data_IF_830733573634
#
_entry.id   IF_830733573634
#
_cell.length_a   1.000
_cell.length_b   1.000
_cell.length_c   1.000
_cell.angle_alpha   90.00
_cell.angle_beta   90.00
_cell.angle_gamma   90.00
#
_symmetry.space_group_name_H-M   'P 1'
#
loop_
_entity.id
_entity.type
_entity.pdbx_description
1 polymer ?
#
# COMPACT_ATOMS: atom_id res chain seq x y z
N UNK A 1 -4.50 8.20 22.94
CA UNK A 1 -3.61 8.27 22.08
C UNK A 1 -3.90 9.69 21.66
N UNK A 2 -2.90 10.33 21.74
CA UNK A 2 -3.09 11.53 21.59
C UNK A 2 -2.76 11.81 19.93
N UNK A 3 -4.09 12.55 19.29
CA UNK A 3 -4.28 12.91 17.74
C UNK A 3 -3.03 13.66 17.42
N UNK A 4 -2.12 13.99 17.89
CA UNK A 4 -0.93 14.51 17.13
C UNK A 4 0.35 13.57 16.56
N UNK A 5 0.26 12.40 17.29
CA UNK A 5 1.28 11.77 17.06
C UNK A 5 0.89 10.52 15.80
N UNK A 6 -0.39 10.76 15.20
CA UNK A 6 -1.06 10.13 14.10
C UNK A 6 -0.85 10.70 12.74
N UNK A 7 -1.14 12.29 12.77
CA UNK A 7 -1.06 13.27 12.06
C UNK A 7 0.83 13.23 11.87
N UNK A 8 1.30 12.79 12.67
CA UNK A 8 2.86 13.10 12.79
C UNK A 8 3.57 12.42 11.43
N UNK A 9 2.70 11.01 11.58
CA UNK A 9 3.33 9.64 10.19
C UNK A 9 3.05 10.05 8.85
N UNK A 10 1.71 10.35 8.56
CA UNK A 10 0.75 10.58 7.43
C UNK A 10 1.60 12.95 6.90
N UNK A 11 1.72 13.27 7.60
CA UNK A 11 2.53 14.42 7.67
C UNK A 11 3.92 14.56 6.93
N UNK A 12 4.54 13.17 7.73
CA UNK A 12 5.84 12.78 7.18
C UNK A 12 5.98 12.35 5.79
N UNK A 13 4.57 11.44 5.86
CA UNK A 13 4.94 10.78 4.44
C UNK A 13 4.72 11.61 3.51
N UNK A 14 3.54 12.87 3.60
CA UNK A 14 3.32 13.53 2.83
C UNK A 14 4.39 14.80 2.27
N UNK A 15 5.52 14.98 3.49
CA UNK A 15 6.51 15.80 3.53
C UNK A 15 7.93 15.23 2.44
N UNK A 16 8.04 13.70 3.36
CA UNK A 16 9.01 13.16 2.54
C UNK A 16 8.65 12.61 0.67
N UNK A 17 7.31 12.82 0.40
CA UNK A 17 6.73 12.62 -0.77
C UNK A 17 6.80 13.74 -1.38
N UNK A 18 6.73 15.45 -0.64
CA UNK A 18 7.18 16.63 -1.87
C UNK A 18 8.35 16.79 -1.63
N UNK A 19 9.18 16.33 -0.34
CA UNK A 19 10.10 17.03 -0.67
C UNK A 19 11.54 16.59 -0.64
N UNK A 20 11.24 15.11 -1.26
CA UNK A 20 12.34 14.37 -1.90
C UNK A 20 12.41 14.13 -3.24
N UNK A 21 12.67 14.80 -3.84
CA UNK A 21 12.56 14.46 -5.48
C UNK A 21 13.88 13.19 -5.66
N UNK A 22 13.15 12.30 -5.71
CA UNK A 22 13.77 10.71 -5.66
C UNK A 22 14.53 10.58 -7.45
N UNK A 23 14.21 11.37 -8.02
CA UNK A 23 15.01 11.10 -9.78
C UNK A 23 14.41 12.56 -10.44
N UNK A 24 14.96 13.19 -11.27
CA UNK A 24 15.21 14.56 -11.74
C UNK A 24 14.27 13.83 -13.25
N UNK A 25 13.67 12.71 -13.22
CA UNK A 25 12.43 12.44 -14.40
C UNK A 25 11.07 12.28 -13.31
N UNK A 26 10.79 13.18 -13.81
CA UNK A 26 8.76 13.39 -13.38
C UNK A 26 7.84 12.13 -13.48
N UNK A 27 8.47 11.17 -14.71
CA UNK A 27 7.57 10.15 -14.55
C UNK A 27 7.95 8.85 -13.81
N UNK A 28 9.20 9.22 -13.24
CA UNK A 28 9.75 7.80 -12.38
C UNK A 28 9.38 8.75 -11.42
N UNK A 29 8.82 9.97 -10.80
CA UNK A 29 8.71 10.12 -9.23
C UNK A 29 7.28 9.46 -8.68
N UNK A 30 6.18 8.96 -9.77
CA UNK A 30 5.27 8.48 -9.16
C UNK A 30 5.81 6.98 -8.42
N UNK A 31 6.21 6.28 -9.68
CA UNK A 31 6.89 4.87 -8.66
C UNK A 31 7.77 5.22 -7.45
N UNK A 32 8.30 5.99 -7.09
CA UNK A 32 9.21 6.02 -6.12
C UNK A 32 7.93 6.75 -4.69
N UNK A 33 7.70 7.98 -5.12
CA UNK A 33 6.58 8.67 -3.86
C UNK A 33 5.51 7.94 -3.39
N UNK A 34 4.70 7.02 -4.14
CA UNK A 34 3.63 6.12 -3.49
C UNK A 34 4.46 4.92 -2.48
N UNK A 35 5.40 3.84 -3.11
CA UNK A 35 5.59 3.50 -1.85
C UNK A 35 6.16 3.90 -1.00
N UNK A 36 7.03 5.01 -0.62
CA UNK A 36 7.67 6.36 0.05
C UNK A 36 6.66 6.29 1.08
N UNK A 37 5.54 6.59 0.51
CA UNK A 37 4.31 7.80 1.05
C UNK A 37 3.53 6.24 2.01
N UNK A 38 3.44 5.43 1.69
CA UNK A 38 2.80 3.85 2.29
C UNK A 38 4.13 3.47 3.38
N UNK A 39 5.57 3.39 3.39
CA UNK A 39 6.49 3.24 4.33
C UNK A 39 6.26 4.03 5.55
N UNK A 40 6.42 5.77 5.22
CA UNK A 40 6.03 6.26 6.23
C UNK A 40 4.56 6.53 7.29
N UNK A 41 3.78 6.23 6.25
CA UNK A 41 2.57 6.00 6.57
C UNK A 41 2.73 4.63 7.94
N UNK A 42 3.07 3.30 7.43
CA UNK A 42 3.50 2.18 8.38
C UNK A 42 4.38 2.52 9.69
N UNK A 43 5.16 3.22 9.40
CA UNK A 43 6.45 3.89 10.02
C UNK A 43 5.89 4.48 11.73
N UNK A 44 5.27 5.19 11.17
CA UNK A 44 4.06 6.78 11.85
C UNK A 44 3.73 5.31 12.94
N UNK A 45 2.48 4.81 12.38
CA UNK A 45 1.88 3.59 13.04
C UNK A 45 3.07 2.98 13.87
N UNK A 46 3.84 1.96 13.19
CA UNK A 46 4.71 1.85 14.07
C UNK A 46 5.34 2.40 15.24
N UNK A 47 5.84 3.60 15.52
CA UNK A 47 6.16 4.66 16.31
C UNK A 47 5.17 4.96 17.13
N UNK A 48 4.07 5.39 16.58
CA UNK A 48 2.65 5.57 17.78
C UNK A 48 2.66 4.60 18.49
N UNK A 49 2.56 2.59 17.96
CA UNK A 49 2.34 2.09 18.80
C UNK A 49 3.81 1.64 19.87
N UNK A 50 4.84 1.85 19.82
CA UNK A 50 6.04 1.67 20.64
C UNK A 50 6.18 3.09 21.62
N UNK A 51 5.46 4.44 20.94
CA UNK A 51 5.90 5.37 22.19
C UNK A 51 4.63 5.62 23.03
N UNK A 52 3.21 5.03 22.85
CA UNK A 52 2.02 4.60 23.73
C UNK A 52 2.48 3.40 24.59
N UNK A 53 2.39 4.11 25.62
CA UNK A 53 2.78 3.80 27.26
C UNK A 53 1.91 3.31 27.13
N UNK A 54 1.84 1.38 28.16
CA UNK A 54 0.70 0.84 28.74
C UNK A 54 0.10 1.95 29.60
N UNK A 55 -1.27 2.46 29.56
CA UNK A 55 -2.28 3.11 30.87
C UNK A 55 -2.01 1.59 31.56
N UNK A 56 -1.75 1.79 32.59
CA UNK A 56 -1.72 0.78 33.78
C UNK A 56 -3.36 0.70 34.48
N UNK A 57 -4.46 0.35 33.56
CA UNK A 57 -5.75 0.58 34.17
C UNK A 57 -5.92 -0.76 35.46
N UNK A 58 -5.94 -0.32 36.65
CA UNK A 58 -5.75 -1.08 37.65
C UNK A 58 -7.15 -1.71 38.13
N UNK A 59 -8.29 -1.67 37.52
CA UNK A 59 -9.39 -2.11 37.44
C UNK A 59 -9.86 -3.54 36.59
N UNK A 60 -9.56 -4.56 36.96
CA UNK A 60 -10.10 -5.51 36.50
C UNK A 60 -11.32 -6.17 36.60
N UNK A 61 -12.32 -6.22 35.73
CA UNK A 61 -13.78 -6.61 35.77
C UNK A 61 -13.50 -7.64 34.37
N UNK A 62 -13.74 -9.07 35.18
CA UNK A 62 -13.43 -10.30 34.41
C UNK A 62 -14.85 -10.38 34.06
N UNK A 63 -15.17 -9.68 32.78
CA UNK A 63 -16.59 -10.56 32.15
C UNK A 63 -16.00 -11.15 31.02
N UNK A 64 -16.69 -12.47 31.54
CA UNK A 64 -16.10 -13.75 30.25
C UNK A 64 -17.13 -13.83 29.73
N UNK A 65 -17.39 -12.89 28.42
CA UNK A 65 -17.98 -13.33 27.15
C UNK A 65 -17.16 -14.04 26.21
N UNK A 66 -16.82 -15.32 25.91
CA UNK A 66 -16.61 -15.98 25.09
C UNK A 66 -16.44 -15.40 23.37
N UNK A 67 -15.45 -14.50 23.08
CA UNK A 67 -15.23 -13.71 22.06
C UNK A 67 -13.85 -14.43 21.21
N UNK A 68 -14.31 -15.10 19.78
CA UNK A 68 -12.85 -15.32 19.02
C UNK A 68 -12.64 -14.05 18.31
N UNK A 69 -11.22 -14.12 19.01
CA UNK A 69 -10.36 -12.98 17.73
C UNK A 69 -10.33 -12.66 16.44
N UNK A 70 -11.53 -13.58 16.10
CA UNK A 70 -11.92 -13.58 14.48
C UNK A 70 -13.12 -12.54 14.26
N UNK A 71 -13.72 -11.84 14.91
CA UNK A 71 -15.21 -11.21 15.28
C UNK A 71 -14.47 -9.45 15.48
N UNK A 72 -12.78 -9.52 15.42
CA UNK A 72 -12.61 -8.37 15.48
C UNK A 72 -11.42 -7.57 14.15
N UNK A 73 -11.05 -8.76 13.69
CA UNK A 73 -10.34 -8.02 12.55
C UNK A 73 -11.21 -8.19 11.17
N UNK A 74 -12.07 -7.18 10.03
CA UNK A 74 -12.78 -7.52 9.10
C UNK A 74 -11.92 -8.49 8.31
N UNK A 75 -12.06 -9.88 8.58
CA UNK A 75 -11.31 -10.90 7.41
C UNK A 75 -11.58 -10.64 6.11
N UNK A 76 -12.63 -9.69 5.83
CA UNK A 76 -13.20 -9.56 3.93
C UNK A 76 -12.14 -8.82 3.90
N UNK A 77 -11.18 -7.85 4.48
CA UNK A 77 -10.68 -6.84 4.35
C UNK A 77 -9.19 -7.57 4.17
N UNK A 78 -8.46 -7.90 5.33
CA UNK A 78 -7.81 -8.41 4.89
C UNK A 78 -7.36 -9.70 3.75
N UNK A 79 -8.29 -10.32 3.73
CA UNK A 79 -7.98 -11.32 2.44
C UNK A 79 -8.34 -10.64 0.99
N UNK A 80 -8.99 -9.47 1.06
CA UNK A 80 -9.25 -8.62 0.15
C UNK A 80 -7.79 -7.67 0.12
N UNK A 81 -7.12 -7.12 0.68
CA UNK A 81 -5.94 -6.30 1.48
C UNK A 81 -4.88 -7.48 0.55
N UNK A 82 -4.94 -9.05 0.56
CA UNK A 82 -4.14 -10.10 0.47
C UNK A 82 -4.14 -10.53 -0.95
N UNK A 83 -5.33 -10.11 -1.47
CA UNK A 83 -5.22 -10.45 -2.85
C UNK A 83 -4.73 -8.99 -3.57
N UNK A 84 -4.69 -8.12 -3.38
CA UNK A 84 -4.24 -6.96 -4.08
C UNK A 84 -2.72 -6.84 -4.05
N UNK A 85 -1.94 -7.09 -2.75
CA UNK A 85 -0.42 -7.50 -2.49
C UNK A 85 -0.23 -8.79 -3.65
N UNK A 86 -1.08 -9.85 -4.05
CA UNK A 86 -0.85 -10.89 -4.98
C UNK A 86 -0.78 -10.41 -6.42
N UNK A 87 -1.74 -9.34 -6.57
CA UNK A 87 -1.84 -8.60 -7.74
C UNK A 87 -0.75 -8.13 -8.25
N UNK A 88 -0.51 -7.39 -7.30
CA UNK A 88 1.09 -6.16 -7.35
C UNK A 88 2.01 -6.66 -7.73
N UNK A 89 2.27 -7.97 -6.94
CA UNK A 89 3.48 -9.16 -7.42
C UNK A 89 2.85 -9.82 -8.59
N UNK A 90 2.03 -10.01 -8.90
CA UNK A 90 1.85 -10.45 -10.73
C UNK A 90 2.05 -9.58 -11.71
N UNK A 91 1.65 -8.63 -11.36
CA UNK A 91 2.26 -7.16 -11.88
C UNK A 91 3.66 -6.89 -12.31
N UNK A 92 4.43 -6.89 -11.20
CA UNK A 92 6.09 -6.74 -10.82
C UNK A 92 6.58 -7.87 -11.64
N UNK A 93 5.88 -9.07 -11.30
CA UNK A 93 6.96 -10.00 -12.02
C UNK A 93 6.46 -10.00 -13.76
N UNK A 94 5.16 -9.86 -14.23
CA UNK A 94 5.29 -9.50 -15.81
C UNK A 94 6.10 -7.99 -16.10
N UNK A 95 5.45 -7.56 -15.52
CA UNK A 95 6.62 -6.13 -15.69
C UNK A 95 8.03 -6.38 -15.87
N UNK A 96 8.48 -7.11 -15.42
CA UNK A 96 9.72 -7.50 -14.55
C UNK A 96 10.52 -8.44 -16.33
N UNK A 97 9.20 -9.26 -16.29
CA UNK A 97 9.87 -10.38 -17.54
C UNK A 97 9.63 -9.90 -19.07
N UNK A 98 9.08 -8.94 -19.46
CA UNK A 98 8.76 -7.71 -20.42
C UNK A 98 9.65 -7.06 -20.47
N UNK A 99 10.27 -6.55 -19.52
CA UNK A 99 11.53 -5.19 -19.21
C UNK A 99 12.46 -5.28 -20.23
N UNK A 100 12.93 -4.34 -21.34
CA UNK A 100 14.16 -4.17 -21.93
C UNK A 100 15.08 -2.97 -21.09
N UNK A 101 15.97 -2.71 -22.05
CA UNK A 101 17.06 -1.87 -21.80
C UNK A 101 16.38 -0.54 -22.66
N UNK A 102 16.66 0.71 -21.65
CA UNK A 102 16.07 1.73 -22.60
C UNK A 102 17.25 2.25 -23.77
N UNK A 103 16.89 3.15 -24.43
CA UNK A 103 17.09 4.25 -25.26
C UNK A 103 18.91 4.50 -24.96
N UNK A 104 19.55 4.73 -23.63
CA UNK A 104 20.55 4.73 -23.09
C UNK A 104 21.29 3.21 -22.16
N UNK A 105 20.86 2.34 -22.91
CA UNK A 105 21.02 0.76 -22.84
C UNK A 105 21.20 0.43 -21.26
N UNK A 106 20.16 1.12 -20.22
CA UNK A 106 19.93 1.01 -19.14
C UNK A 106 18.88 0.04 -18.47
N UNK A 107 19.41 -1.25 -18.04
CA UNK A 107 18.10 -2.89 -18.59
C UNK A 107 16.78 -2.39 -17.28
N UNK A 108 16.02 -2.65 -17.60
CA UNK A 108 14.80 -3.22 -16.98
C UNK A 108 13.98 -2.46 -16.91
N UNK A 109 13.92 -0.93 -17.76
CA UNK A 109 13.11 0.53 -17.79
C UNK A 109 12.45 1.27 -18.74
N UNK A 110 12.43 -0.05 -20.01
CA UNK A 110 11.40 0.16 -21.10
C UNK A 110 10.57 -1.44 -21.21
N UNK A 111 9.37 -0.97 -22.49
CA UNK A 111 9.08 -2.28 -23.04
C UNK A 111 9.68 -2.04 -24.61
N UNK A 112 9.89 -3.18 -24.78
CA UNK A 112 10.01 -3.51 -26.59
C UNK A 112 8.92 -4.12 -27.09
N UNK A 113 8.22 -3.38 -28.25
CA UNK A 113 6.97 -4.29 -28.68
C UNK A 113 7.29 -4.23 -30.10
N UNK A 114 7.31 -5.37 -30.70
CA UNK A 114 7.58 -5.43 -32.60
C UNK A 114 6.08 -5.03 -32.90
N UNK A 115 5.82 -4.44 -33.72
CA UNK A 115 4.57 -3.57 -34.36
C UNK A 115 4.64 -3.57 -35.47
N UNK A 116 4.07 -3.86 -36.91
CA UNK A 116 4.28 -4.11 -38.53
C UNK A 116 4.56 -2.91 -38.51
N UNK A 117 4.07 -2.01 -38.14
CA UNK A 117 5.42 -0.54 -38.51
C UNK A 117 6.53 -0.02 -37.59
N UNK A 118 7.00 -1.25 -37.27
CA UNK A 118 8.67 -1.45 -37.00
C UNK A 118 8.10 -1.91 -35.37
N UNK A 119 9.36 -2.04 -34.79
CA UNK A 119 9.45 -1.80 -33.36
C UNK A 119 9.61 -0.74 -32.49
N UNK A 120 8.91 -0.64 -31.38
CA UNK A 120 8.32 0.44 -30.30
C UNK A 120 9.49 0.23 -28.82
N UNK A 121 10.18 0.95 -28.74
CA UNK A 121 10.49 1.11 -27.43
C UNK A 121 10.27 2.33 -26.42
N UNK A 122 9.17 1.80 -25.49
CA UNK A 122 8.21 2.75 -24.47
C UNK A 122 8.75 2.27 -22.86
N UNK A 123 8.61 3.67 -22.15
CA UNK A 123 8.91 3.82 -20.94
C UNK A 123 8.57 4.99 -20.23
N UNK A 124 8.21 5.33 -19.43
CA UNK A 124 8.89 4.47 -17.70
C UNK A 124 7.96 3.17 -17.74
N UNK A 125 8.59 1.85 -18.15
CA UNK A 125 7.99 0.47 -17.61
C UNK A 125 8.22 0.15 -16.25
N UNK A 126 7.20 -0.34 -15.63
CA UNK A 126 7.86 -0.76 -13.93
C UNK A 126 8.53 -2.06 -13.93
N UNK A 127 9.37 -2.11 -14.26
CA UNK A 127 10.55 -3.29 -14.58
C UNK A 127 10.87 -3.28 -12.86
N UNK A 128 11.98 -4.53 -12.51
CA UNK A 128 12.72 -4.83 -11.83
C UNK A 128 13.57 -3.59 -10.88
N UNK A 129 13.77 -2.50 -12.03
CA UNK A 129 14.51 -1.35 -11.43
C UNK A 129 13.60 -0.61 -10.99
N UNK A 130 12.45 -0.06 -11.20
CA UNK A 130 11.71 0.44 -10.64
C UNK A 130 11.08 -0.09 -8.72
N UNK A 131 10.41 -1.56 -9.52
CA UNK A 131 9.68 -1.88 -8.71
C UNK A 131 9.83 -2.92 -7.19
N UNK A 132 11.80 -2.64 -7.47
CA UNK A 132 12.51 -3.04 -6.49
C UNK A 132 11.80 -2.58 -4.59
N UNK A 133 12.28 -0.97 -4.81
CA UNK A 133 11.36 -0.31 -3.30
C UNK A 133 9.45 -0.65 -3.13
N UNK A 134 8.86 -1.11 -3.92
CA UNK A 134 7.56 -1.28 -3.67
C UNK A 134 7.51 -2.89 -2.84
N UNK A 135 8.18 -4.03 -3.75
CA UNK A 135 8.76 -5.25 -3.32
C UNK A 135 9.47 -5.00 -1.74
N UNK A 136 10.36 -4.22 -1.93
CA UNK A 136 10.82 -4.06 -0.61
C UNK A 136 10.53 -3.32 0.76
N UNK A 137 9.45 -2.47 -0.07
CA UNK A 137 8.51 -1.96 1.20
C UNK A 137 7.13 -3.24 1.82
N UNK A 138 6.90 -3.58 1.04
CA UNK A 138 5.54 -4.61 0.70
C UNK A 138 5.63 -5.57 1.78
N UNK A 139 7.56 -6.40 1.70
CA UNK A 139 7.85 -6.85 2.58
C UNK A 139 7.88 -6.68 3.82
N UNK A 140 8.71 -5.84 4.14
CA UNK A 140 9.15 -5.01 5.50
C UNK A 140 7.94 -4.69 6.53
N UNK A 141 6.73 -3.93 5.60
CA UNK A 141 5.34 -3.33 6.10
C UNK A 141 4.31 -4.82 6.52
N UNK A 142 4.97 -5.79 5.63
CA UNK A 142 3.55 -7.08 5.99
C UNK A 142 4.36 -7.43 7.46
N UNK A 143 5.69 -7.88 7.02
CA UNK A 143 6.15 -8.29 8.72
C UNK A 143 6.21 -7.34 9.93
N UNK A 144 6.46 -5.80 9.70
CA UNK A 144 5.71 -5.16 10.77
C UNK A 144 4.31 -4.66 10.71
N UNK A 145 3.23 -5.34 9.91
CA UNK A 145 1.52 -5.82 10.34
C UNK A 145 1.65 -6.87 11.45
N UNK A 146 2.36 -7.92 10.31
CA UNK A 146 2.50 -9.07 11.45
C UNK A 146 2.91 -8.95 12.64
N UNK A 147 4.09 -8.24 13.06
CA UNK A 147 4.82 -8.01 14.48
C UNK A 147 3.27 -7.51 15.20
N UNK A 148 2.68 -6.46 14.39
CA UNK A 148 1.61 -5.72 15.61
C UNK A 148 0.81 -6.32 15.98
N UNK A 149 0.48 -7.14 14.58
CA UNK A 149 -1.06 -8.07 15.22
C UNK A 149 -0.38 -9.44 16.52
N UNK A 150 0.86 -9.91 16.00
CA UNK A 150 1.24 -11.05 17.20
C UNK A 150 1.44 -10.18 18.55
N UNK A 151 1.73 -8.61 18.58
CA UNK A 151 2.10 -7.36 20.04
C UNK A 151 0.67 -7.40 20.45
N UNK A 152 -0.28 -7.36 19.62
CA UNK A 152 -1.78 -7.05 20.07
C UNK A 152 -2.52 -8.14 20.79
N UNK A 153 -1.75 -9.26 20.40
CA UNK A 153 -2.66 -10.58 20.96
C UNK A 153 -1.91 -11.07 22.41
N UNK A 154 -0.13 -10.51 22.34
CA UNK A 154 0.44 -10.98 23.86
C UNK A 154 -0.16 -9.94 24.82
N UNK A 155 -0.39 -8.89 24.58
CA UNK A 155 -0.55 -7.69 25.61
C UNK A 155 -1.87 -8.09 25.80
N UNK A 156 -2.08 -7.43 27.75
CA UNK A 156 -3.09 -7.79 28.34
C UNK A 156 -4.06 -6.39 28.31
N UNK A 157 -4.72 -6.30 27.23
CA UNK A 157 -5.28 -5.13 26.84
C UNK A 157 -6.85 -5.27 26.75
N UNK A 158 -7.78 -4.39 27.24
CA UNK A 158 -9.78 -3.82 27.11
C UNK A 158 -9.40 -4.22 24.98
N UNK A 159 -10.83 -5.35 25.31
CA UNK A 159 -11.06 -5.49 24.17
C UNK A 159 -11.35 -4.44 23.21
N UNK A 160 -11.52 -3.25 23.39
CA UNK A 160 -12.05 -2.11 22.54
C UNK A 160 -10.30 -1.87 22.14
N UNK A 161 -9.30 -1.32 22.73
CA UNK A 161 -8.40 -1.39 22.62
C UNK A 161 -7.76 -2.17 21.76
N UNK A 162 -7.43 -3.32 21.51
CA UNK A 162 -7.29 -4.31 20.80
C UNK A 162 -8.08 -4.36 19.28
N UNK A 163 -9.17 -3.73 19.04
CA UNK A 163 -9.75 -3.31 17.73
C UNK A 163 -9.13 -2.48 17.29
N UNK A 164 -9.05 -1.35 17.79
CA UNK A 164 -8.53 -0.49 17.82
C UNK A 164 -7.09 -0.60 16.72
N UNK A 165 -6.17 -1.34 17.49
CA UNK A 165 -5.02 -1.19 17.19
C UNK A 165 -4.76 -1.90 16.24
N UNK A 166 -5.48 -3.20 16.21
CA UNK A 166 -5.85 -4.17 14.52
C UNK A 166 -6.08 -3.49 13.71
N UNK A 167 -7.17 -2.79 13.93
CA UNK A 167 -7.57 -1.61 12.41
C UNK A 167 -6.46 -0.97 12.04
N UNK A 168 -5.94 -0.32 12.92
CA UNK A 168 -4.76 0.80 12.32
C UNK A 168 -3.53 -0.20 11.68
N UNK A 169 -3.29 -1.07 12.36
CA UNK A 169 -2.38 -1.68 12.02
C UNK A 169 -2.87 -2.79 9.93
N UNK A 170 -3.91 -3.21 10.25
CA UNK A 170 -4.49 -3.45 8.78
C UNK A 170 -4.54 -2.52 7.99
N UNK A 171 -5.03 -1.32 8.87
CA UNK A 171 -5.41 0.26 7.68
C UNK A 171 -4.12 0.68 7.19
N UNK A 172 -2.73 0.56 7.58
CA UNK A 172 -1.41 0.73 7.48
C UNK A 172 -1.17 0.38 6.39
N UNK A 173 -0.62 -1.29 6.69
CA UNK A 173 -0.80 -2.28 5.43
C UNK A 173 -1.38 -1.99 4.79
N UNK A 174 -2.83 -1.82 4.31
CA UNK A 174 -3.45 -1.42 3.09
C UNK A 174 -3.20 -0.33 2.46
N UNK A 175 -2.90 0.61 3.07
CA UNK A 175 -2.46 2.10 2.01
C UNK A 175 -0.80 1.26 1.73
N UNK A 176 -0.07 0.92 2.33
CA UNK A 176 1.31 0.57 1.64
C UNK A 176 1.06 -0.63 0.74
N UNK A 177 0.26 -1.11 0.56
CA UNK A 177 0.03 -2.54 -0.68
C UNK A 177 -0.58 -1.63 -1.49
N UNK A 178 -1.75 -0.80 -1.49
CA UNK A 178 -2.34 0.02 -2.47
C UNK A 178 -2.20 1.14 -2.95
N UNK A 179 -1.37 1.57 -2.74
CA UNK A 179 -0.43 2.91 -3.42
C UNK A 179 0.50 2.76 -4.15
N UNK A 180 1.66 1.51 -4.05
CA UNK A 180 2.01 0.65 -5.12
C UNK A 180 1.65 0.46 -6.10
N UNK A 181 0.40 -0.58 -6.08
CA UNK A 181 -0.36 -1.38 -7.06
C UNK A 181 -1.30 -0.10 -8.11
N UNK A 182 -1.82 0.80 -7.32
CA UNK A 182 -1.67 2.02 -8.08
C UNK A 182 -1.03 2.74 -8.93
N UNK A 183 0.27 2.60 -8.77
CA UNK A 183 1.10 3.39 -9.47
C UNK A 183 1.38 2.22 -10.36
N UNK A 184 1.88 0.89 -10.48
CA UNK A 184 1.62 0.25 -11.04
C UNK A 184 0.93 -0.11 -12.30
N UNK A 185 -0.08 0.15 -11.69
CA UNK A 185 -0.86 -0.36 -12.46
C UNK A 185 -1.06 0.55 -13.56
N UNK A 186 -0.94 1.78 -13.08
CA UNK A 186 -1.34 3.23 -13.79
C UNK A 186 0.10 3.23 -14.92
N UNK A 187 0.91 2.74 -14.15
CA UNK A 187 2.00 3.19 -15.41
C UNK A 187 1.97 2.50 -16.90
N UNK A 188 1.52 1.27 -16.07
CA UNK A 188 1.29 -0.23 -17.10
C UNK A 188 0.25 0.53 -17.87
N UNK A 189 -0.66 1.10 -17.70
CA UNK A 189 -2.04 1.28 -18.39
C UNK A 189 -1.58 2.43 -19.65
N UNK A 190 -0.98 3.42 -18.89
CA UNK A 190 -0.31 4.79 -19.87
C UNK A 190 0.87 4.01 -20.75
N UNK A 191 1.62 3.01 -20.46
CA UNK A 191 2.50 2.85 -21.73
C UNK A 191 1.63 1.56 -22.86
N UNK A 192 0.84 0.75 -22.42
CA UNK A 192 -0.30 0.08 -23.31
C UNK A 192 -1.02 1.27 -23.74
N UNK A 193 -1.14 2.25 -23.70
CA UNK A 193 -1.99 3.00 -24.30
C UNK A 193 -1.15 3.76 -25.18
N UNK A 194 -0.22 3.99 -25.20
CA UNK A 194 0.83 4.16 -26.32
C UNK A 194 1.16 3.22 -27.36
N UNK A 195 1.02 1.99 -27.12
CA UNK A 195 1.11 0.89 -28.54
C UNK A 195 0.60 1.12 -29.15
N UNK A 196 0.67 1.29 -30.48
CA UNK A 196 0.16 0.80 -31.73
C UNK A 196 -0.40 0.00 -32.15
N UNK A 197 0.18 -1.06 -31.51
CA UNK A 197 -0.13 -2.44 -31.81
C UNK A 197 -0.72 -2.98 -31.06
N UNK A 198 -1.62 -3.76 -30.80
CA UNK A 198 -1.98 -4.95 -29.81
C UNK A 198 -3.27 -5.54 -29.94
N UNK A 199 -4.25 -4.21 -30.87
CA UNK A 199 -5.57 -4.74 -30.91
C UNK A 199 -6.56 -5.35 -30.10
N UNK A 200 -7.07 -6.11 -30.07
CA UNK A 200 -8.25 -6.72 -28.71
C UNK A 200 -7.24 -7.18 -27.16
N UNK A 201 -6.23 -7.36 -27.37
CA UNK A 201 -5.20 -7.99 -26.12
C UNK A 201 -5.32 -6.77 -25.47
N UNK A 202 -4.86 -5.32 -26.05
CA UNK A 202 -4.65 -3.69 -25.74
C UNK A 202 -6.28 -3.37 -24.80
N UNK A 203 -6.79 -3.44 -25.22
CA UNK A 203 -8.50 -3.57 -24.88
C UNK A 203 -8.62 -4.25 -23.69
N UNK A 204 -8.28 -5.63 -23.28
CA UNK A 204 -8.27 -6.52 -22.25
C UNK A 204 -7.27 -5.84 -21.07
N UNK A 205 -5.80 -5.28 -21.27
CA UNK A 205 -5.56 -4.88 -20.96
C UNK A 205 -5.55 -3.64 -20.58
N UNK A 206 -6.18 -3.02 -20.52
CA UNK A 206 -6.41 -1.28 -20.21
C UNK A 206 -7.58 -1.51 -19.29
N UNK A 207 -8.52 -2.89 -19.78
CA UNK A 207 -9.61 -2.69 -18.67
C UNK A 207 -9.35 -3.23 -17.12
N UNK A 208 -8.31 -4.07 -17.60
CA UNK A 208 -8.04 -5.21 -16.62
C UNK A 208 -7.22 -4.21 -15.31
N UNK A 209 -6.14 -3.38 -16.21
CA UNK A 209 -5.24 -2.43 -15.43
C UNK A 209 -6.14 -1.12 -15.15
N UNK A 210 -7.12 -0.78 -15.82
CA UNK A 210 -8.20 0.73 -15.05
C UNK A 210 -8.78 0.02 -13.91
N UNK A 211 -9.69 -1.24 -13.63
CA UNK A 211 -9.96 -1.85 -12.92
C UNK A 211 -9.11 -1.84 -11.55
N UNK A 212 -7.77 -2.71 -11.73
CA UNK A 212 -7.00 -2.71 -10.57
C UNK A 212 -6.69 -1.73 -10.06
N UNK A 213 -6.59 -0.58 -11.13
CA UNK A 213 -6.06 0.82 -10.29
C UNK A 213 -7.30 1.84 -9.37
N UNK A 214 -8.14 1.54 -10.07
CA UNK A 214 -9.89 2.37 -9.41
C UNK A 214 -9.89 1.40 -8.32
N UNK A 215 -9.76 -0.23 -7.98
CA UNK A 215 -9.98 -1.05 -6.81
C UNK A 215 -9.22 -0.50 -5.83
N UNK A 216 -7.40 -0.22 -6.04
CA UNK A 216 -6.60 -0.12 -5.23
C UNK A 216 -7.26 1.63 -5.04
N UNK A 217 -7.11 2.25 -5.38
CA UNK A 217 -7.65 3.74 -5.50
C UNK A 217 -8.36 3.41 -4.33
N UNK A 218 -9.96 3.41 -4.59
CA UNK A 218 -10.61 3.41 -3.29
C UNK A 218 -10.44 2.80 -2.26
N UNK A 219 -9.89 1.11 -2.20
CA UNK A 219 -9.19 0.65 -1.10
C UNK A 219 -8.21 1.44 -0.18
N UNK A 220 -7.19 2.30 -1.01
CA UNK A 220 -6.29 3.04 -0.26
C UNK A 220 -6.77 4.05 0.15
N UNK A 221 -8.02 4.67 0.01
CA UNK A 221 -8.58 6.13 0.27
C UNK A 221 -9.68 6.02 1.52
N UNK A 222 -10.38 4.19 2.08
CA UNK A 222 -10.96 3.79 2.77
C UNK A 222 -10.20 3.26 3.78
N UNK A 223 -8.72 2.58 3.58
CA UNK A 223 -8.14 2.31 4.80
C UNK A 223 -7.27 3.59 5.38
N UNK A 224 -6.93 4.72 4.36
CA UNK A 224 -6.82 6.13 5.00
C UNK A 224 -7.80 6.27 5.44
N UNK A 225 -8.85 6.58 5.62
CA UNK A 225 -10.01 7.19 5.96
C UNK A 225 -10.32 6.47 7.46
N UNK A 226 -9.87 5.26 7.44
CA UNK A 226 -10.31 4.16 8.94
C UNK A 226 -8.60 4.56 9.43
N UNK A 227 -7.72 5.09 8.87
CA UNK A 227 -6.75 5.64 10.03
C UNK A 227 -6.78 7.07 10.28
N UNK A 228 -7.40 7.93 10.12
CA UNK A 228 -7.47 9.59 10.08
C UNK A 228 -8.85 9.45 10.59
N UNK A 229 -9.81 8.99 10.63
CA UNK A 229 -11.35 9.24 11.40
C UNK A 229 -10.76 8.62 13.00
N UNK A 230 -11.34 10.02 13.86
CA UNK A 230 -10.94 9.91 15.15
C UNK A 230 -11.90 8.61 15.71
N UNK A 231 -12.13 7.52 16.09
CA UNK A 231 -12.96 6.59 16.54
C UNK A 231 -13.52 6.99 17.98
N UNK A 232 -12.98 8.03 18.70
CA UNK A 232 -13.07 8.99 19.63
C UNK A 232 -14.66 9.86 19.81
N UNK A 233 -15.21 10.19 18.71
CA UNK A 233 -15.76 10.89 18.48
C UNK A 233 -17.43 10.29 18.08
N UNK A 234 -17.54 9.04 17.91
CA UNK A 234 -18.72 8.40 17.37
C UNK A 234 -19.27 8.36 18.96
N UNK A 235 -18.64 7.55 20.17
CA UNK A 235 -19.21 7.09 21.34
C UNK A 235 -19.80 8.58 22.12
N UNK A 236 -19.30 9.64 22.11
CA UNK A 236 -19.72 10.96 22.39
C UNK A 236 -21.37 11.92 22.06
N UNK A 237 -21.75 10.62 21.25
CA UNK A 237 -23.02 11.44 20.54
C UNK A 237 -24.51 10.67 20.42
N UNK A 238 -24.41 9.27 21.62
CA UNK A 238 -24.98 7.88 21.69
C UNK A 238 -25.70 8.30 23.29
#
# INVERSE_FOLDING_TARGET
MDTPTRWAGAAAGVAVGTLVDFNPEPDVQLLYAFPAFGLCVMAGVLAADLIARPRHSWIRVAEVTPRRVRDHVPRALATFLAAQALILTVLVVIAASTATADSEGRSGRALAVECPAGSQLLGPWPGLYYAWPALGGMALGTVACALLLRRVTLRSQTDDQRRIQARAAVGAWGVLVTAPLFAVSFTMAVVVLSLSCAGVAKVFALAALALTAFTSALSGCHCLGVLLIPQAYTEARS
#
